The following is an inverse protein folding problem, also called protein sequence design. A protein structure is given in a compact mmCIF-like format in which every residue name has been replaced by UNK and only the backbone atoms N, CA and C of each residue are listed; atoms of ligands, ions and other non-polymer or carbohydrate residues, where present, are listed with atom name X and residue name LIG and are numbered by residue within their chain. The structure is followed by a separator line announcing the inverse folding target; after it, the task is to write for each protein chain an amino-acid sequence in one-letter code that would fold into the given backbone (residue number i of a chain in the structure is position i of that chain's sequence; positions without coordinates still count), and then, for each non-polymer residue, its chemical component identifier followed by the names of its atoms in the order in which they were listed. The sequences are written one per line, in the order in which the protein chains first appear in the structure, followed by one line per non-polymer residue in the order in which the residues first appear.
data_IF_600350746756
#
_entry.id   IF_600350746756
#
_cell.length_a   1.000
_cell.length_b   1.000
_cell.length_c   1.000
_cell.angle_alpha   90.00
_cell.angle_beta   90.00
_cell.angle_gamma   90.00
#
_symmetry.space_group_name_H-M   'P 1'
#
loop_
_entity.id
_entity.type
_entity.pdbx_description
1 polymer ?
#
# COMPACT_ATOMS: atom_id res chain seq x y z
N UNK A 1 -6.61 -20.29 -9.21
CA UNK A 1 -6.91 -19.31 -8.63
C UNK A 1 -5.02 -18.93 -8.35
N UNK A 2 -4.72 -17.93 -8.31
CA UNK A 2 -3.20 -17.45 -8.50
C UNK A 2 -3.44 -16.54 -6.42
N UNK A 3 -2.77 -16.71 -5.77
CA UNK A 3 -2.71 -16.07 -4.37
C UNK A 3 -1.98 -15.09 -4.16
N UNK A 4 -2.42 -13.50 -4.49
CA UNK A 4 -0.97 -12.44 -3.58
C UNK A 4 -1.34 -12.01 -2.18
N UNK A 5 -0.01 -11.73 -2.04
CA UNK A 5 0.08 -11.50 -0.24
C UNK A 5 1.10 -10.99 -0.13
N UNK A 6 0.66 -9.74 0.33
CA UNK A 6 1.32 -8.54 0.93
C UNK A 6 1.54 -8.03 1.70
N UNK A 7 2.85 -8.23 3.10
CA UNK A 7 2.98 -7.94 4.28
C UNK A 7 3.46 -6.79 4.22
N UNK A 8 2.36 -6.01 5.03
CA UNK A 8 2.70 -4.40 5.67
C UNK A 8 3.24 -4.92 7.04
N UNK A 9 3.24 -3.20 7.43
CA UNK A 9 3.71 -3.24 9.10
C UNK A 9 2.31 -3.65 9.66
N UNK A 10 1.16 -3.46 9.30
CA UNK A 10 -0.05 -3.39 10.43
C UNK A 10 -0.77 -4.69 9.99
N UNK A 11 -0.94 -4.39 8.66
CA UNK A 11 -1.59 -5.55 7.75
C UNK A 11 -0.83 -6.49 6.99
N UNK A 12 -1.45 -8.33 6.82
CA UNK A 12 -1.10 -8.80 5.80
C UNK A 12 -2.12 -8.90 4.84
N UNK A 13 -1.97 -7.87 3.61
CA UNK A 13 -3.32 -8.22 2.62
C UNK A 13 -3.64 -9.99 1.54
N UNK A 14 -4.27 -10.01 1.41
CA UNK A 14 -4.16 -11.08 1.01
C UNK A 14 -5.63 -11.22 -0.82
N UNK A 15 -4.80 -11.30 -1.38
CA UNK A 15 -5.69 -11.25 -2.85
C UNK A 15 -5.87 -12.64 -3.83
N UNK A 16 -7.54 -13.08 -4.23
CA UNK A 16 -7.01 -14.08 -5.01
C UNK A 16 -7.60 -13.59 -6.57
N UNK A 17 -6.80 -13.93 -7.37
CA UNK A 17 -7.08 -13.94 -8.84
C UNK A 17 -7.55 -14.87 -9.93
N UNK A 18 -8.57 -14.81 -10.48
CA UNK A 18 -9.02 -15.93 -11.46
C UNK A 18 -8.84 -15.18 -13.15
N UNK A 19 -7.89 -15.83 -13.53
CA UNK A 19 -7.06 -14.79 -15.11
C UNK A 19 -6.85 -13.04 -14.32
N UNK A 20 -7.27 -12.31 -14.63
CA UNK A 20 -7.21 -11.14 -14.40
C UNK A 20 -8.09 -10.57 -13.33
N UNK A 21 -9.02 -11.11 -12.82
CA UNK A 21 -10.54 -10.75 -12.21
C UNK A 21 -9.81 -11.01 -10.95
N UNK A 22 -9.83 -9.85 -9.92
CA UNK A 22 -9.82 -10.53 -8.58
C UNK A 22 -11.27 -10.93 -7.68
N UNK A 23 -11.13 -11.76 -7.43
CA UNK A 23 -11.92 -12.68 -6.83
C UNK A 23 -12.39 -12.19 -5.60
N UNK A 24 -11.63 -11.75 -4.53
CA UNK A 24 -11.83 -11.37 -3.21
C UNK A 24 -10.29 -10.85 -2.82
N UNK A 25 -10.65 -9.80 -1.72
CA UNK A 25 -9.08 -9.34 -1.01
C UNK A 25 -9.93 -9.04 0.60
N UNK A 26 -8.62 -9.99 0.74
CA UNK A 26 -9.22 -9.75 2.77
C UNK A 26 -7.85 -9.58 3.31
N UNK A 27 -7.45 -8.88 4.76
CA UNK A 27 -6.56 -8.62 5.48
C UNK A 27 -7.01 -9.18 6.67
N UNK A 28 -5.22 -9.61 7.69
CA UNK A 28 -5.27 -10.38 8.58
C UNK A 28 -4.03 -9.15 9.31
N UNK A 29 -4.44 -9.39 10.13
CA UNK A 29 -3.60 -8.62 11.14
C UNK A 29 -1.74 -9.27 11.04
N UNK A 30 -1.03 -8.25 10.79
CA UNK A 30 0.43 -8.47 11.00
C UNK A 30 1.48 -8.86 12.44
N UNK A 31 1.05 -9.79 12.75
CA UNK A 31 1.46 -10.73 13.85
C UNK A 31 2.82 -10.69 14.41
N UNK A 32 4.20 -9.93 14.77
CA UNK A 32 5.54 -10.77 14.67
C UNK A 32 5.82 -11.87 15.51
N UNK A 33 4.53 -12.00 16.80
CA UNK A 33 4.46 -13.14 18.08
C UNK A 33 3.87 -14.40 17.09
N UNK A 34 2.86 -14.29 16.21
CA UNK A 34 2.50 -15.70 15.74
C UNK A 34 3.18 -16.90 14.59
N UNK A 35 2.84 -17.82 15.07
CA UNK A 35 3.38 -19.32 14.39
C UNK A 35 3.38 -19.14 13.02
N UNK A 36 4.00 -19.85 12.46
CA UNK A 36 3.70 -20.64 10.79
C UNK A 36 2.30 -21.41 11.20
N UNK A 37 2.16 -22.23 12.14
CA UNK A 37 0.62 -22.71 12.15
C UNK A 37 -0.43 -21.64 12.35
N UNK A 38 -0.24 -21.14 13.63
CA UNK A 38 -1.24 -19.96 13.42
C UNK A 38 -1.64 -18.90 12.06
N UNK A 39 -0.42 -18.90 11.13
CA UNK A 39 -0.66 -18.04 9.91
C UNK A 39 -1.40 -18.87 8.79
N UNK A 40 -0.78 -20.11 8.66
CA UNK A 40 -1.82 -21.35 8.21
C UNK A 40 -3.39 -21.49 8.40
N UNK A 41 -3.87 -21.49 9.81
CA UNK A 41 -4.83 -21.48 10.41
C UNK A 41 -5.70 -19.94 10.12
N UNK A 42 -4.96 -19.31 9.77
CA UNK A 42 -5.72 -17.76 10.12
C UNK A 42 -6.04 -17.77 8.10
N UNK A 43 -5.13 -17.75 7.36
CA UNK A 43 -5.13 -18.22 6.25
C UNK A 43 -6.44 -19.31 5.32
N UNK A 44 -6.63 -20.49 5.87
CA UNK A 44 -7.32 -20.96 6.07
C UNK A 44 -9.10 -20.27 5.89
N UNK A 45 -8.77 -20.11 7.24
CA UNK A 45 -10.13 -19.27 8.05
C UNK A 45 -10.43 -18.03 6.73
N UNK A 46 -9.57 -16.80 6.13
CA UNK A 46 -9.60 -16.37 5.03
C UNK A 46 -10.58 -16.51 4.13
N UNK A 47 -9.41 -17.57 3.60
CA UNK A 47 -10.20 -18.43 2.06
C UNK A 47 -11.60 -18.97 1.88
N UNK A 48 -11.79 -19.73 3.40
CA UNK A 48 -13.57 -19.60 3.79
C UNK A 48 -14.50 -18.51 3.58
N UNK A 49 -14.10 -17.22 4.28
CA UNK A 49 -14.84 -16.41 4.54
C UNK A 49 -15.06 -16.10 2.89
N UNK A 50 -14.16 -16.25 2.19
CA UNK A 50 -14.44 -15.97 0.43
C UNK A 50 -14.29 -17.29 -0.09
N UNK A 51 -15.10 -17.92 0.51
CA UNK A 51 -15.90 -18.93 -0.59
C UNK A 51 -14.55 -19.83 -1.69
N UNK A 52 -13.25 -19.82 -0.95
CA UNK A 52 -11.74 -20.30 -1.45
C UNK A 52 -11.33 -21.23 -0.39
N UNK A 53 -11.04 -22.32 -1.74
CA UNK A 53 -9.85 -23.31 -0.87
C UNK A 53 -8.52 -23.42 -1.14
N UNK A 54 -7.59 -23.58 -0.83
CA UNK A 54 -6.43 -24.10 -0.58
C UNK A 54 -5.95 -24.75 -1.87
N UNK A 55 -7.00 -25.98 -2.22
CA UNK A 55 -6.87 -26.64 -3.56
C UNK A 55 -7.21 -25.76 -4.80
N UNK A 56 -7.59 -24.71 -4.77
CA UNK A 56 -8.12 -23.80 -5.73
C UNK A 56 -6.67 -23.08 -6.39
N UNK A 57 -6.06 -22.93 -5.38
CA UNK A 57 -4.81 -22.13 -5.77
C UNK A 57 -3.61 -23.08 -6.72
N UNK A 58 -3.40 -22.39 -7.68
CA UNK A 58 -2.32 -22.91 -8.70
C UNK A 58 -1.03 -21.94 -8.38
N UNK A 59 -1.07 -21.33 -7.68
CA UNK A 59 0.50 -20.25 -7.17
C UNK A 59 0.48 -19.08 -7.26
N UNK A 60 0.98 -18.81 -6.76
CA UNK A 60 1.13 -17.38 -5.66
C UNK A 60 2.46 -16.36 -5.85
N UNK A 61 2.09 -15.45 -5.22
CA UNK A 61 3.33 -13.97 -5.49
C UNK A 61 3.34 -13.18 -3.86
N UNK A 62 4.21 -13.40 -3.35
CA UNK A 62 4.34 -12.46 -2.04
C UNK A 62 5.11 -11.23 -2.17
N UNK A 63 4.36 -10.33 -1.91
CA UNK A 63 5.73 -9.04 -1.03
C UNK A 63 5.35 -8.77 0.16
N UNK A 64 6.61 -8.27 0.61
CA UNK A 64 6.90 -7.76 1.71
C UNK A 64 7.77 -6.85 1.90
N UNK A 65 7.43 -5.65 3.38
CA UNK A 65 8.37 -4.43 3.63
C UNK A 65 8.50 -4.97 5.66
N UNK A 66 8.44 -6.58 5.86
CA UNK A 66 8.73 -6.66 7.48
C UNK A 66 8.99 -7.87 7.24
N UNK A 67 10.80 -8.20 6.94
CA UNK A 67 11.34 -9.44 6.82
C UNK A 67 11.54 -10.20 7.38
N UNK A 68 10.83 -10.37 9.05
CA UNK A 68 10.43 -11.21 10.14
C UNK A 68 9.31 -11.92 9.92
N UNK A 69 8.48 -11.24 9.01
CA UNK A 69 7.66 -12.19 8.72
C UNK A 69 6.98 -12.94 7.30
N UNK A 70 7.90 -12.48 6.52
CA UNK A 70 8.09 -12.97 5.49
C UNK A 70 8.30 -14.27 5.19
N UNK A 71 9.28 -15.23 5.69
CA UNK A 71 9.58 -16.29 6.13
C UNK A 71 8.43 -17.20 6.75
N UNK A 72 7.97 -16.61 7.69
CA UNK A 72 6.87 -17.61 8.35
C UNK A 72 5.64 -17.79 7.46
N UNK A 73 5.00 -16.25 7.03
CA UNK A 73 3.79 -16.38 5.92
C UNK A 73 4.22 -17.29 4.87
N UNK A 74 5.32 -17.17 4.25
CA UNK A 74 5.73 -18.08 3.07
C UNK A 74 5.90 -19.45 3.77
N UNK A 75 6.20 -20.32 4.50
CA UNK A 75 5.89 -21.37 5.03
C UNK A 75 4.44 -21.69 5.61
N UNK A 76 3.75 -21.03 5.87
CA UNK A 76 2.34 -21.41 6.10
C UNK A 76 1.54 -21.30 5.35
N UNK A 77 1.95 -20.54 3.57
CA UNK A 77 1.48 -20.81 2.29
C UNK A 77 1.84 -22.23 1.82
N UNK A 78 3.13 -22.67 2.13
CA UNK A 78 3.67 -23.96 1.57
C UNK A 78 3.09 -25.01 2.48
N UNK A 79 2.36 -24.78 3.56
CA UNK A 79 1.61 -25.95 4.50
C UNK A 79 0.62 -26.06 3.60
N UNK A 80 -0.23 -25.29 3.19
CA UNK A 80 -1.59 -24.87 2.49
C UNK A 80 -1.75 -25.31 1.12
N UNK A 81 -0.46 -24.79 0.03
CA UNK A 81 -0.52 -25.56 -0.97
C UNK A 81 0.97 -25.58 -1.20
N UNK A 82 0.77 -26.68 -2.17
CA UNK A 82 2.09 -27.32 -2.76
C UNK A 82 2.17 -26.54 -3.85
N UNK A 83 2.50 -25.62 -4.16
CA UNK A 83 2.65 -24.33 -5.60
C UNK A 83 3.75 -23.47 -5.58
N UNK A 84 3.92 -23.28 -6.87
CA UNK A 84 5.24 -22.13 -6.62
C UNK A 84 4.66 -21.13 -6.03
N UNK A 85 4.97 -20.44 -5.17
CA UNK A 85 5.04 -18.70 -4.33
C UNK A 85 6.55 -18.25 -5.02
N UNK A 86 5.87 -17.13 -5.61
CA UNK A 86 6.91 -15.96 -6.07
C UNK A 86 7.36 -15.35 -4.55
N UNK A 87 8.70 -14.56 -4.34
CA UNK A 87 8.80 -13.47 -3.74
C UNK A 87 9.29 -12.25 -4.15
N UNK A 88 8.44 -11.01 -4.31
CA UNK A 88 9.04 -9.92 -4.49
C UNK A 88 10.46 -9.42 -4.35
N UNK A 89 11.58 -9.45 -5.09
CA UNK A 89 12.97 -9.26 -4.79
C UNK A 89 14.13 -8.81 -6.55
N UNK A 90 15.36 -9.36 -5.78
CA UNK A 90 16.24 -9.24 -6.86
C UNK A 90 15.73 -10.15 -7.82
N UNK A 91 16.01 -9.94 -8.87
CA UNK A 91 15.64 -11.25 -9.99
C UNK A 91 14.53 -11.62 -10.57
N UNK A 92 13.42 -11.06 -10.18
CA UNK A 92 11.93 -11.10 -10.70
C UNK A 92 11.65 -9.70 -11.46
N UNK A 93 11.44 -10.09 -13.06
CA UNK A 93 10.63 -9.44 -13.69
C UNK A 93 9.98 -8.17 -13.36
N UNK A 94 9.60 -6.95 -12.67
CA UNK A 94 8.60 -6.16 -12.56
C UNK A 94 8.05 -5.05 -13.57
N UNK A 95 8.63 -5.47 -14.92
CA UNK A 95 8.06 -4.38 -16.12
C UNK A 95 8.71 -3.03 -16.03
N UNK A 96 9.54 -2.69 -14.58
CA UNK A 96 9.74 -1.03 -14.39
C UNK A 96 10.97 -1.15 -14.25
N UNK A 97 11.76 -0.31 -14.89
CA UNK A 97 13.36 0.30 -14.03
C UNK A 97 12.97 0.87 -13.71
N UNK A 98 14.65 0.68 -12.25
CA UNK A 98 14.61 1.05 -11.35
C UNK A 98 15.72 2.13 -11.37
N UNK A 99 15.96 3.27 -11.32
CA UNK A 99 17.08 4.58 -11.26
C UNK A 99 17.01 5.27 -10.01
N UNK A 100 17.17 4.27 -8.82
CA UNK A 100 17.65 4.54 -7.60
C UNK A 100 19.04 4.30 -7.77
N UNK A 101 19.37 4.73 -6.17
CA UNK A 101 21.01 4.38 -5.77
C UNK A 101 21.25 3.33 -5.73
N UNK A 102 20.39 2.79 -4.64
CA UNK A 102 20.25 1.13 -4.10
C UNK A 102 18.71 0.54 -4.30
N UNK A 103 18.46 0.03 -5.30
CA UNK A 103 17.24 -0.63 -5.87
C UNK A 103 17.00 -1.26 -5.17
N UNK A 104 17.59 -2.16 -4.22
CA UNK A 104 17.65 -3.36 -3.31
C UNK A 104 16.43 -2.93 -1.79
N UNK A 105 16.56 -1.52 -1.52
CA UNK A 105 16.01 -1.17 -0.74
C UNK A 105 14.54 -0.52 -1.14
N UNK A 106 14.24 -0.55 -2.19
CA UNK A 106 12.88 -0.49 -2.66
C UNK A 106 11.96 -1.68 -1.94
N UNK A 107 11.02 -0.58 -1.52
CA UNK A 107 9.60 -1.27 -0.48
C UNK A 107 8.82 -2.52 -1.73
N UNK A 108 8.72 -3.31 -1.69
CA UNK A 108 7.70 -4.00 -2.23
C UNK A 108 6.35 -3.78 -2.98
N UNK A 109 5.65 -2.77 -1.54
CA UNK A 109 4.90 -2.44 -2.11
C UNK A 109 5.03 -1.01 -3.12
N UNK A 110 5.71 -0.45 -2.95
CA UNK A 110 5.96 1.14 -4.03
C UNK A 110 6.35 0.32 -5.03
N UNK A 111 6.98 -0.40 -5.07
CA UNK A 111 7.46 -1.38 -6.98
C UNK A 111 5.91 -1.91 -7.60
N UNK A 112 5.26 -3.00 -6.44
CA UNK A 112 3.88 -3.16 -6.80
C UNK A 112 3.13 -2.31 -7.37
N UNK A 113 2.68 -1.43 -6.37
CA UNK A 113 1.75 -0.27 -6.75
C UNK A 113 2.37 0.36 -8.14
N UNK A 114 3.51 1.07 -8.42
CA UNK A 114 4.18 1.39 -9.53
C UNK A 114 3.99 0.64 -10.82
N UNK A 115 3.68 -0.52 -10.69
CA UNK A 115 3.35 -1.50 -11.29
C UNK A 115 1.47 -1.53 -12.44
N UNK A 116 0.89 -1.77 -10.61
CA UNK A 116 -0.11 -1.48 -11.31
C UNK A 116 -0.74 -0.23 -11.86
N UNK A 117 -0.34 1.22 -11.00
CA UNK A 117 -0.66 2.31 -11.78
C UNK A 117 -0.23 2.47 -13.04
N UNK A 118 0.58 2.09 -13.89
CA UNK A 118 1.39 1.89 -14.65
C UNK A 118 0.48 1.12 -16.09
N UNK A 119 0.02 0.36 -15.48
CA UNK A 119 -1.26 -0.52 -16.23
C UNK A 119 -2.30 0.41 -16.80
N UNK A 120 -2.83 1.27 -15.99
CA UNK A 120 -3.80 2.56 -16.14
C UNK A 120 -3.35 3.79 -16.59
N UNK A 121 -2.55 4.05 -16.27
CA UNK A 121 -1.71 5.22 -17.14
C UNK A 121 -0.19 5.08 -17.82
N UNK A 122 0.29 5.74 -18.35
CA UNK A 122 1.39 5.96 -19.36
C UNK A 122 2.31 6.26 -18.70
N UNK A 123 2.20 7.49 -17.58
CA UNK A 123 3.30 8.01 -17.06
C UNK A 123 3.54 9.35 -17.28
N UNK A 124 4.01 10.12 -17.06
CA UNK A 124 4.61 10.19 -15.33
C UNK A 124 3.44 10.17 -14.62
N UNK A 125 3.58 9.76 -13.34
CA UNK A 125 2.90 9.37 -12.27
C UNK A 125 3.78 8.99 -11.05
N UNK A 126 3.18 9.36 -9.64
CA UNK A 126 3.47 8.83 -8.48
C UNK A 126 2.16 8.08 -7.75
N UNK A 127 3.17 6.95 -6.87
CA UNK A 127 2.34 6.24 -6.33
C UNK A 127 2.67 6.97 -4.58
N UNK A 128 1.45 7.04 -4.07
CA UNK A 128 1.46 7.45 -2.52
C UNK A 128 0.63 5.83 -2.00
N UNK A 129 1.34 5.20 -0.61
CA UNK A 129 1.26 4.39 -0.24
C UNK A 129 1.08 4.96 0.97
N UNK A 130 0.03 5.04 2.11
CA UNK A 130 0.00 5.52 3.27
C UNK A 130 -0.59 4.63 3.71
N UNK A 131 0.34 4.22 5.06
CA UNK A 131 0.07 3.16 6.46
C UNK A 131 0.24 4.14 7.33
N UNK A 132 1.23 3.30 7.95
CA UNK A 132 2.46 4.00 9.29
C UNK A 132 2.91 5.07 8.64
N UNK A 133 3.93 5.24 7.52
CA UNK A 133 4.21 6.13 6.48
C UNK A 133 3.54 6.58 5.19
N UNK A 134 3.15 7.57 5.05
CA UNK A 134 3.52 7.93 3.99
C UNK A 134 4.48 8.32 3.36
N UNK A 135 4.78 7.42 1.99
CA UNK A 135 5.55 7.18 0.93
C UNK A 135 5.01 7.36 -0.45
N UNK A 136 6.03 8.32 -0.84
CA UNK A 136 5.19 8.57 -2.15
C UNK A 136 6.59 8.34 -3.44
N UNK A 137 6.34 7.95 -4.31
CA UNK A 137 7.28 7.12 -5.26
C UNK A 137 6.63 8.09 -7.24
N UNK A 138 7.79 8.31 -7.22
CA UNK A 138 7.73 8.74 -8.59
C UNK A 138 8.11 7.90 -9.66
N UNK A 139 7.16 7.70 -10.38
CA UNK A 139 7.81 7.15 -12.07
C UNK A 139 7.86 8.14 -13.42
N UNK A 140 8.52 8.07 -14.18
CA UNK A 140 8.91 9.36 -15.01
C UNK A 140 8.26 8.99 -16.57
N UNK A 141 8.14 9.81 -17.22
CA UNK A 141 7.64 9.31 -18.65
C UNK A 141 8.43 8.30 -19.69
N UNK A 142 9.32 7.88 -19.32
CA UNK A 142 9.95 6.60 -20.08
C UNK A 142 9.85 5.39 -18.44
N UNK A 143 8.36 5.27 -18.08
CA UNK A 143 8.20 4.61 -17.28
C UNK A 143 9.54 3.97 -16.27
N UNK A 144 9.90 4.83 -15.73
CA UNK A 144 11.16 4.56 -14.92
C UNK A 144 11.02 4.76 -13.75
N UNK A 145 11.26 3.85 -12.46
CA UNK A 145 10.96 4.45 -10.61
C UNK A 145 12.06 5.23 -10.60
N UNK A 146 11.74 6.55 -10.40
CA UNK A 146 12.94 7.55 -10.31
C UNK A 146 13.88 8.38 -8.59
N UNK A 147 12.32 7.47 -7.64
CA UNK A 147 12.69 8.44 -6.55
C UNK A 147 11.26 8.61 -5.98
N UNK A 148 11.25 8.77 -4.06
CA UNK A 148 10.30 9.74 -3.65
C UNK A 148 10.56 10.73 -2.35
N UNK A 149 9.85 10.20 -1.70
CA UNK A 149 9.36 11.03 -0.18
C UNK A 149 9.00 10.06 0.83
N UNK A 150 9.66 10.31 1.63
CA UNK A 150 8.91 9.44 2.81
C UNK A 150 8.59 10.58 3.73
N UNK A 151 7.37 10.04 4.87
CA UNK A 151 7.13 11.18 5.69
C UNK A 151 6.19 10.18 6.44
N UNK A 152 5.74 10.89 7.91
CA UNK A 152 5.61 10.27 9.33
C UNK A 152 3.45 10.05 8.44
N UNK A 153 3.40 8.72 8.72
CA UNK A 153 1.32 8.86 8.38
C UNK A 153 1.11 9.57 9.31
N UNK A 154 -0.47 10.01 8.89
CA UNK A 154 -1.39 10.97 9.73
C UNK A 154 -1.56 10.69 11.00
N UNK A 155 -1.67 9.19 10.75
CA UNK A 155 -2.29 8.36 12.54
C UNK A 155 -0.95 8.33 13.45
N UNK A 156 0.39 8.25 12.73
CA UNK A 156 1.27 8.35 13.43
C UNK A 156 1.84 9.24 14.22
N UNK A 157 1.85 10.31 13.24
CA UNK A 157 1.64 12.11 13.60
C UNK A 157 0.61 12.40 15.12
N UNK A 158 -0.67 11.99 14.56
CA UNK A 158 -1.51 12.36 15.82
C UNK A 158 -1.36 11.55 17.00
N UNK A 159 -0.88 10.10 17.04
CA UNK A 159 -0.53 9.52 17.91
C UNK A 159 0.38 9.84 18.78
N UNK A 160 1.42 10.12 18.02
CA UNK A 160 2.88 11.31 18.74
C UNK A 160 2.10 12.03 19.33
N UNK A 161 1.84 13.04 18.89
CA UNK A 161 1.29 14.76 19.20
C UNK A 161 0.31 14.18 21.00
N UNK A 162 -0.58 13.52 20.49
CA UNK A 162 -1.59 13.32 21.77
C UNK A 162 -0.41 12.29 23.21
N UNK A 163 0.13 11.54 22.93
CA UNK A 163 1.19 10.82 23.57
C UNK A 163 2.34 11.45 24.23
N UNK A 164 2.63 12.82 23.55
CA UNK A 164 3.71 13.87 23.93
C UNK A 164 2.78 15.10 24.33
N UNK A 165 1.50 15.37 24.57
CA UNK A 165 1.24 16.41 25.36
C UNK A 165 0.03 15.79 26.79
N UNK A 166 -0.38 16.37 27.49
CA UNK A 166 -1.16 16.30 28.57
C UNK A 166 -2.44 16.53 28.93
N UNK A 167 -3.09 17.28 27.23
CA UNK A 167 -4.10 17.81 27.29
C UNK A 167 -4.34 17.79 25.80
N UNK A 168 -3.99 17.04 24.42
CA UNK A 168 -4.88 17.19 23.70
C UNK A 168 -5.60 15.98 23.75
N UNK A 169 -6.62 15.80 23.34
CA UNK A 169 -7.75 14.96 23.43
C UNK A 169 -7.54 13.83 21.90
N UNK A 170 -7.69 12.86 22.02
CA UNK A 170 -7.90 11.84 20.66
C UNK A 170 -8.73 12.61 19.73
N UNK A 171 -8.85 12.05 18.58
CA UNK A 171 -9.58 12.48 17.16
C UNK A 171 -10.39 11.47 16.76
N UNK A 172 -11.13 11.53 15.60
CA UNK A 172 -12.23 10.55 14.74
C UNK A 172 -10.82 10.60 13.85
N UNK A 173 -10.54 9.92 12.89
CA UNK A 173 -9.64 9.58 12.14
C UNK A 173 -10.12 9.83 10.87
N UNK A 174 -11.95 9.17 10.82
CA UNK A 174 -12.52 8.82 9.76
C UNK A 174 -13.77 10.25 9.85
N UNK A 175 -13.88 11.01 10.85
CA UNK A 175 -13.96 12.54 10.59
C UNK A 175 -13.61 13.32 9.69
N UNK A 176 -14.66 14.42 9.56
CA UNK A 176 -14.04 15.18 7.98
C UNK A 176 -13.77 16.59 9.00
N UNK A 177 -12.73 17.50 8.30
CA UNK A 177 -12.78 18.94 8.73
C UNK A 177 -13.86 19.72 8.85
N UNK A 178 -13.78 20.71 9.83
CA UNK A 178 -14.42 21.75 9.76
C UNK A 178 -14.86 22.43 8.17
N UNK A 179 -15.89 23.19 8.35
CA UNK A 179 -16.09 24.23 7.03
C UNK A 179 -14.79 25.22 6.89
N UNK A 180 -14.31 26.13 8.10
CA UNK A 180 -13.67 26.78 8.43
C UNK A 180 -11.94 26.10 8.72
N UNK A 181 -11.13 26.07 8.12
CA UNK A 181 -9.53 26.65 8.67
C UNK A 181 -9.66 26.53 10.02
N UNK A 182 -11.06 27.78 10.24
CA UNK A 182 -10.19 28.38 12.31
C UNK A 182 -11.44 27.13 13.16
N UNK A 183 -9.97 26.47 13.98
CA UNK A 183 -11.21 25.67 14.88
C UNK A 183 -11.18 26.61 15.96
N UNK A 184 -12.32 26.57 16.54
CA UNK A 184 -12.87 27.09 17.56
C UNK A 184 -12.82 26.40 18.92
N UNK A 185 -12.29 25.19 18.43
CA UNK A 185 -12.06 24.17 19.70
C UNK A 185 -10.94 23.05 19.56
N UNK A 186 -10.21 23.32 20.63
CA UNK A 186 -8.93 21.86 20.91
C UNK A 186 -8.98 20.83 19.38
N UNK A 187 -10.45 20.34 19.86
CA UNK A 187 -10.91 19.23 18.92
C UNK A 187 -10.78 19.44 17.52
N UNK A 188 -11.42 20.76 17.02
CA UNK A 188 -11.71 21.49 15.89
C UNK A 188 -10.62 21.55 15.41
N UNK A 189 -9.72 21.71 16.28
CA UNK A 189 -7.92 22.57 15.40
C UNK A 189 -7.58 21.35 15.05
N UNK A 190 -7.48 20.08 15.88
CA UNK A 190 -6.71 19.16 15.91
C UNK A 190 -7.55 18.72 14.85
N UNK A 191 -8.38 18.09 14.74
CA UNK A 191 -9.36 17.73 13.35
C UNK A 191 -8.81 18.26 12.02
N UNK A 192 -8.58 19.57 12.02
CA UNK A 192 -8.90 20.67 10.53
C UNK A 192 -7.12 20.59 10.80
N UNK A 193 -6.21 20.30 11.50
CA UNK A 193 -5.12 19.96 11.09
C UNK A 193 -4.12 18.57 10.54
N UNK A 194 -5.26 17.52 11.23
CA UNK A 194 -5.31 16.28 10.78
C UNK A 194 -5.56 16.20 9.88
N UNK A 195 -7.27 16.41 9.15
CA UNK A 195 -7.31 16.43 7.72
C UNK A 195 -6.75 17.52 6.56
N UNK A 196 -6.78 18.77 7.16
CA UNK A 196 -6.42 19.93 5.91
C UNK A 196 -4.84 19.80 6.08
N UNK A 197 -4.01 20.05 6.84
CA UNK A 197 -2.77 20.18 7.03
C UNK A 197 -2.19 18.79 6.22
N UNK A 198 -2.99 17.31 6.15
CA UNK A 198 -2.14 16.74 5.49
C UNK A 198 -2.96 16.56 3.89
N UNK A 199 -3.61 16.83 4.11
CA UNK A 199 -4.37 16.87 2.62
C UNK A 199 -3.85 18.65 1.58
N UNK A 200 -2.98 19.64 2.49
CA UNK A 200 -1.85 20.87 1.96
C UNK A 200 -0.81 20.31 1.88
N UNK A 201 -0.47 19.08 2.67
CA UNK A 201 1.20 18.91 2.13
C UNK A 201 1.13 18.09 1.25
N UNK A 202 0.29 16.70 0.91
CA UNK A 202 0.08 16.17 -0.36
C UNK A 202 0.06 17.16 -1.66
N UNK A 203 -1.23 17.93 -1.42
CA UNK A 203 -0.79 19.21 -2.25
C UNK A 203 -0.03 19.48 -3.09
N UNK A 204 0.99 20.29 -1.53
CA UNK A 204 2.26 21.07 -1.99
C UNK A 204 3.45 19.67 -2.53
N UNK A 205 3.21 18.68 -2.13
CA UNK A 205 4.42 18.04 -2.62
C UNK A 205 3.78 17.57 -3.87
N UNK A 206 2.69 17.13 -4.64
CA UNK A 206 2.10 17.14 -5.94
C UNK A 206 2.61 18.20 -6.48
N UNK A 207 2.51 19.48 -6.55
CA UNK A 207 2.91 20.69 -7.19
C UNK A 207 4.64 20.54 -7.84
N UNK A 208 5.15 20.15 -6.13
CA UNK A 208 6.68 19.90 -6.61
C UNK A 208 6.89 18.67 -7.70
N UNK A 209 6.20 17.55 -7.50
CA UNK A 209 6.57 16.19 -8.64
C UNK A 209 5.81 16.86 -9.87
N UNK A 210 4.62 17.85 -9.83
CA UNK A 210 4.44 18.18 -11.30
C UNK A 210 5.27 19.22 -11.80
N UNK A 211 6.12 19.61 -11.54
CA UNK A 211 7.32 20.75 -11.33
C UNK A 211 8.33 19.82 -12.17
N UNK A 212 9.06 18.64 -11.36
CA UNK A 212 10.38 17.99 -12.13
C UNK A 212 9.30 16.81 -13.28
N UNK A 213 8.40 16.51 -13.22
CA UNK A 213 7.88 15.17 -13.93
C UNK A 213 6.99 15.28 -15.23
N UNK A 214 6.43 16.94 -15.28
CA UNK A 214 5.42 17.49 -15.70
C UNK A 214 4.17 17.50 -15.01
N UNK A 215 3.06 18.69 -15.88
CA UNK A 215 2.03 18.42 -15.56
C UNK A 215 0.59 18.26 -15.30
N UNK A 216 1.48 17.14 -16.30
CA UNK A 216 0.23 15.67 -16.33
C UNK A 216 0.85 14.73 -15.71
N UNK A 217 1.34 14.54 -14.53
CA UNK A 217 1.83 13.41 -13.80
C UNK A 217 0.37 13.15 -13.09
N UNK A 218 -0.08 11.77 -12.90
CA UNK A 218 -1.33 11.41 -12.48
C UNK A 218 -0.58 10.94 -10.91
N UNK A 219 -1.61 11.25 -10.43
CA UNK A 219 -1.57 10.32 -8.76
C UNK A 219 -2.58 9.19 -8.36
N UNK A 220 -1.76 8.32 -7.77
CA UNK A 220 -2.20 6.82 -7.29
C UNK A 220 -2.32 6.77 -5.65
N UNK A 221 -3.21 6.60 -5.18
CA UNK A 221 -3.56 6.34 -3.73
C UNK A 221 -3.61 4.73 -3.19
N UNK A 222 -3.02 4.94 -1.94
CA UNK A 222 -3.51 3.28 -1.57
C UNK A 222 -3.22 3.48 -0.46
N UNK A 223 -3.82 2.06 0.64
CA UNK A 223 -3.41 2.15 1.79
C UNK A 223 -4.72 2.86 2.97
N UNK A 224 -4.47 2.64 4.12
CA UNK A 224 -4.98 3.39 5.20
C UNK A 224 -5.21 5.03 4.90
N UNK A 225 -5.25 5.90 4.00
CA UNK A 225 -5.21 6.96 3.77
C UNK A 225 -7.04 7.57 3.90
N UNK A 226 -7.42 7.99 4.90
CA UNK A 226 -8.47 8.78 5.15
C UNK A 226 -9.47 9.39 4.08
N UNK A 227 -10.99 8.89 3.99
CA UNK A 227 -11.66 9.71 2.92
C UNK A 227 -11.82 10.96 3.16
N UNK A 228 -11.77 11.55 3.92
CA UNK A 228 -11.72 12.95 4.72
C UNK A 228 -10.70 13.92 4.27
N UNK A 229 -9.22 13.05 4.35
CA UNK A 229 -8.23 13.64 3.78
C UNK A 229 -8.07 13.84 2.13
N UNK A 230 -8.59 12.70 1.39
CA UNK A 230 -8.61 12.61 -0.25
C UNK A 230 -9.84 13.41 -0.72
N UNK A 231 -11.18 14.08 0.20
CA UNK A 231 -11.90 14.43 -0.07
C UNK A 231 -11.45 15.99 -0.10
N UNK A 232 -10.55 16.55 0.91
CA UNK A 232 -9.58 17.55 0.83
C UNK A 232 -8.75 18.42 -0.08
N UNK A 233 -7.62 17.23 -0.97
CA UNK A 233 -6.85 17.31 -1.30
C UNK A 233 -7.50 18.28 -2.88
N UNK A 234 -6.48 19.30 -3.58
CA UNK A 234 -7.04 19.56 -4.50
C UNK A 234 -6.61 18.85 -5.13
N UNK A 235 -5.16 18.32 -5.25
CA UNK A 235 -4.93 17.09 -6.52
C UNK A 235 -5.54 16.48 -6.70
N UNK A 236 -6.06 15.73 -7.96
CA UNK A 236 -7.00 14.51 -8.29
C UNK A 236 -6.17 13.68 -7.93
N UNK A 237 -6.54 12.69 -6.52
CA UNK A 237 -6.19 10.71 -6.63
C UNK A 237 -6.63 10.25 -7.10
N UNK A 238 -6.36 9.25 -7.33
CA UNK A 238 -7.06 7.74 -8.11
C UNK A 238 -7.17 6.86 -6.85
N UNK A 239 -7.60 6.67 -5.90
CA UNK A 239 -7.67 5.81 -4.91
C UNK A 239 -7.80 4.65 -5.66
N UNK A 240 -6.69 3.54 -4.88
CA UNK A 240 -7.24 2.09 -5.15
C UNK A 240 -6.63 1.33 -4.19
N UNK A 241 -7.90 0.71 -3.57
CA UNK A 241 -7.50 -0.40 -2.25
C UNK A 241 -6.62 -1.49 -2.67
N UNK A 242 -7.03 -1.91 -3.73
CA UNK A 242 -6.29 -3.22 -4.60
C UNK A 242 -4.85 -2.94 -5.11
N UNK A 243 -4.42 -1.70 -5.22
CA UNK A 243 -3.55 -1.44 -5.87
C UNK A 243 -2.11 -2.18 -5.91
N UNK A 244 -1.66 -2.67 -4.66
CA UNK A 244 -0.62 -3.40 -4.67
C UNK A 244 -0.89 -4.91 -4.91
N UNK A 245 -1.90 -5.49 -4.55
CA UNK A 245 -2.16 -6.51 -5.14
C UNK A 245 -2.40 -7.32 -6.47
N UNK A 246 -3.09 -6.17 -7.28
CA UNK A 246 -3.01 -5.76 -8.53
C UNK A 246 -1.63 -5.91 -9.18
N UNK A 247 -0.57 -5.32 -8.44
CA UNK A 247 0.88 -4.64 -8.89
C UNK A 247 1.29 -6.36 -8.79
N UNK A 248 1.13 -6.95 -7.45
CA UNK A 248 1.56 -8.23 -7.29
C UNK A 248 1.42 -9.31 -8.41
N UNK A 249 -0.15 -9.23 -8.68
CA UNK A 249 -0.29 -9.99 -9.82
C UNK A 249 0.14 -9.71 -11.33
N UNK A 250 0.18 -8.88 -11.52
CA UNK A 250 1.22 -8.22 -12.95
C UNK A 250 2.20 -8.85 -12.98
N UNK A 251 2.82 -9.03 -11.66
CA UNK A 251 3.94 -9.43 -11.68
C UNK A 251 4.06 -11.22 -11.47
N UNK A 252 3.45 -11.73 -11.20
CA UNK A 252 3.32 -13.02 -10.99
C UNK A 252 3.28 -13.59 -12.65
N UNK A 253 2.01 -12.73 -13.71
CA UNK A 253 1.88 -13.29 -14.80
C UNK A 253 3.21 -13.12 -15.75
N UNK A 254 4.34 -12.01 -15.16
CA UNK A 254 5.49 -11.47 -16.12
C UNK A 254 6.26 -12.98 -15.38
N UNK A 255 6.47 -13.60 -14.45
CA UNK A 255 7.03 -14.69 -14.26
C UNK A 255 6.99 -15.97 -14.26
N UNK A 256 5.38 -16.28 -14.48
CA UNK A 256 4.60 -17.53 -14.26
C UNK A 256 5.43 -18.52 -15.56
N UNK A 257 6.11 -18.37 -16.51
CA UNK A 257 6.46 -19.06 -17.52
C UNK A 257 8.40 -19.45 -17.32
N UNK A 258 8.44 -19.08 -15.84
CA UNK A 258 9.94 -19.11 -15.83
C UNK A 258 10.54 -20.41 -14.73
#
# INVERSE_FOLDING_TARGET
MILTVNIGNTHITVGGYEQDTLIFCGRLHSDPAATVEEYAIRLVNLLQLYQASPAQIEGGILGSVVPMLSGRVLAALQLLCKVRILTVGPGLKSGIKLRLDNPAQLGAELLCGAVAALAECSGPLVVISADTAISLMAVNAKQELVGGVILPGPQLSMNALVQKTAQLPQIDPAARASDSVLGKSTSACLQNGFVLGTASLLDGLADRFCAELGTQTAFYATGDLPRSIREACRTPIHYRETLITDGLHRIWLRNRKG
#
